data_IF_051286313051
#
_entry.id   IF_051286313051
#
_cell.length_a   1.000
_cell.length_b   1.000
_cell.length_c   1.000
_cell.angle_alpha   90.00
_cell.angle_beta   90.00
_cell.angle_gamma   90.00
#
_symmetry.space_group_name_H-M   'P 1'
#
loop_
_entity.id
_entity.type
_entity.pdbx_description
1 polymer ?
#
# COMPACT_ATOMS: atom_id res chain seq x y z
N UNK A 1 22.52 4.56 16.68
CA UNK A 1 21.47 3.98 16.39
C UNK A 1 20.77 5.50 15.53
N UNK A 2 20.55 5.09 13.92
CA UNK A 2 19.97 6.14 13.42
C UNK A 2 18.31 6.23 13.65
N UNK A 3 17.65 7.52 13.83
CA UNK A 3 16.25 7.50 13.84
C UNK A 3 15.70 6.33 13.23
N UNK A 4 14.19 6.03 13.85
CA UNK A 4 13.46 5.32 13.43
C UNK A 4 12.70 5.69 12.08
N UNK A 5 12.32 6.19 11.11
CA UNK A 5 11.52 6.62 10.36
C UNK A 5 9.74 6.43 10.69
N UNK A 6 9.24 7.79 10.71
CA UNK A 6 8.08 7.50 11.77
C UNK A 6 6.98 7.79 10.32
N UNK A 7 6.22 6.62 10.57
CA UNK A 7 5.13 6.43 9.17
C UNK A 7 3.66 6.31 9.36
N UNK A 8 3.18 6.88 8.33
CA UNK A 8 1.41 6.43 8.83
C UNK A 8 1.22 5.06 7.47
N UNK A 9 0.52 4.34 7.51
CA UNK A 9 -0.12 3.20 6.35
C UNK A 9 -1.15 3.89 6.16
N UNK A 10 -1.51 3.83 5.36
CA UNK A 10 -2.96 3.90 4.37
C UNK A 10 -3.38 2.11 3.53
N UNK A 11 -4.19 1.81 4.08
CA UNK A 11 -4.07 0.04 3.00
C UNK A 11 -5.88 0.02 3.18
N UNK A 12 -6.04 -1.13 2.40
CA UNK A 12 -7.38 -1.81 2.51
C UNK A 12 -7.08 -3.46 2.36
N UNK A 13 -6.48 -3.58 3.50
CA UNK A 13 -6.13 -5.29 3.71
C UNK A 13 -6.86 -6.61 3.13
N UNK A 14 -5.80 -6.76 2.27
CA UNK A 14 -5.85 -8.16 1.46
C UNK A 14 -4.57 -9.06 2.00
N UNK A 15 -4.71 -9.80 1.23
CA UNK A 15 -3.69 -10.90 1.47
C UNK A 15 -2.45 -10.50 1.48
N UNK A 16 -1.84 -9.81 0.38
CA UNK A 16 -0.74 -9.13 0.38
C UNK A 16 -0.23 -7.66 1.49
N UNK A 17 -1.33 -6.94 1.05
CA UNK A 17 -1.53 -5.72 2.64
C UNK A 17 -1.24 -6.35 3.78
N UNK A 18 -1.56 -8.05 3.96
CA UNK A 18 -0.51 -8.37 5.26
C UNK A 18 0.65 -8.54 5.37
N UNK A 19 1.20 -8.73 4.46
CA UNK A 19 3.03 -9.18 4.01
C UNK A 19 3.10 -7.07 4.48
N UNK A 20 2.75 -6.36 4.11
CA UNK A 20 3.23 -5.00 3.97
C UNK A 20 2.81 -4.62 5.32
N UNK A 21 2.04 -4.60 6.13
CA UNK A 21 1.46 -4.11 7.72
C UNK A 21 2.39 -4.81 8.64
N UNK A 22 2.78 -5.89 8.26
CA UNK A 22 4.16 -6.92 9.07
C UNK A 22 5.08 -6.38 8.96
N UNK A 23 6.07 -6.18 7.49
CA UNK A 23 6.84 -5.49 7.36
C UNK A 23 7.20 -3.98 7.94
N UNK A 24 5.55 -3.39 7.89
CA UNK A 24 5.41 -1.90 8.75
C UNK A 24 5.25 -2.04 9.97
N UNK A 25 5.48 -2.84 10.56
CA UNK A 25 5.46 -2.92 12.10
C UNK A 25 6.58 -3.90 12.42
N UNK A 26 6.94 -4.79 12.14
CA UNK A 26 8.52 -5.22 12.70
C UNK A 26 9.82 -4.65 11.74
N UNK A 27 9.89 -3.76 10.91
CA UNK A 27 11.22 -3.24 10.18
C UNK A 27 11.89 -2.24 11.24
N UNK A 28 12.95 -2.50 11.85
CA UNK A 28 13.50 -2.05 12.84
C UNK A 28 13.68 -0.10 12.43
N UNK A 29 14.02 -0.19 11.42
CA UNK A 29 14.07 1.24 10.91
C UNK A 29 12.60 1.83 11.02
N UNK A 30 11.58 1.47 10.76
CA UNK A 30 10.37 2.05 10.84
C UNK A 30 9.51 2.08 12.33
N UNK A 31 8.88 3.35 12.03
CA UNK A 31 8.34 3.86 13.67
C UNK A 31 6.76 4.04 13.11
N UNK A 32 5.46 2.78 13.56
CA UNK A 32 4.31 3.18 12.28
C UNK A 32 3.66 3.84 13.45
N UNK A 33 2.81 4.88 13.12
CA UNK A 33 1.79 6.18 14.46
C UNK A 33 0.74 5.56 13.79
N UNK A 34 0.04 4.79 12.58
CA UNK A 34 -1.23 5.08 12.42
C UNK A 34 -1.50 3.68 11.28
N UNK A 35 -2.77 3.16 11.79
CA UNK A 35 -3.21 2.73 10.59
C UNK A 35 -4.23 3.02 9.83
N UNK A 36 -4.78 3.43 8.78
CA UNK A 36 -5.96 4.03 8.18
C UNK A 36 -6.29 3.02 7.11
N UNK A 37 -7.53 2.93 7.46
CA UNK A 37 -8.32 1.95 5.67
C UNK A 37 -9.05 2.11 5.23
N UNK A 38 -9.28 1.84 4.02
CA UNK A 38 -10.17 2.39 3.15
C UNK A 38 -11.01 1.43 2.25
N UNK A 39 -11.92 1.45 1.24
CA UNK A 39 -12.40 0.31 0.62
C UNK A 39 -11.86 0.39 -0.80
N UNK A 40 -11.31 -0.98 -1.09
CA UNK A 40 -10.57 -1.14 -2.53
C UNK A 40 -10.99 -2.40 -2.37
N UNK A 41 -10.09 -3.54 -1.57
CA UNK A 41 -10.11 -5.19 -1.95
C UNK A 41 -11.53 -5.49 -1.68
N UNK A 42 -11.85 -5.43 -0.58
CA UNK A 42 -13.20 -5.64 -0.23
C UNK A 42 -13.77 -4.10 0.19
N UNK A 43 -15.17 -4.51 0.91
CA UNK A 43 -15.97 -2.85 1.13
C UNK A 43 -14.50 -2.86 2.80
N UNK A 44 -14.98 -1.15 3.23
CA UNK A 44 -14.35 -0.64 3.83
C UNK A 44 -14.37 -1.35 5.38
N UNK A 45 -15.61 -1.87 6.00
CA UNK A 45 -15.50 -2.91 6.92
C UNK A 45 -14.97 -4.27 7.02
N UNK A 46 -14.64 -4.53 6.03
CA UNK A 46 -14.26 -5.77 5.91
C UNK A 46 -12.36 -5.46 6.26
N UNK A 47 -12.34 -4.41 5.16
CA UNK A 47 -10.49 -4.19 4.64
C UNK A 47 -10.41 -3.58 6.82
N UNK A 48 -10.96 -2.87 7.31
CA UNK A 48 -10.96 -2.53 8.84
C UNK A 48 -11.09 -3.92 9.96
N UNK A 49 -12.01 -4.31 9.82
CA UNK A 49 -11.97 -6.21 10.37
C UNK A 49 -10.57 -6.83 9.97
N UNK A 50 -10.01 -6.66 8.70
CA UNK A 50 -9.46 -7.44 8.26
C UNK A 50 -7.81 -6.85 9.58
N UNK A 51 -7.22 -5.88 9.13
CA UNK A 51 -6.72 -5.10 9.95
C UNK A 51 -6.58 -5.17 11.65
N UNK A 52 -7.74 -5.35 12.22
CA UNK A 52 -7.72 -5.56 13.23
C UNK A 52 -7.49 -6.82 14.06
N UNK A 53 -7.84 -7.24 12.88
CA UNK A 53 -7.33 -9.16 12.92
C UNK A 53 -5.78 -9.55 12.92
N UNK A 54 -5.82 -8.31 12.04
CA UNK A 54 -3.98 -8.57 12.12
C UNK A 54 -2.70 -7.86 13.54
N UNK A 55 -3.73 -6.34 13.86
CA UNK A 55 -3.32 -5.52 14.91
C UNK A 55 -3.56 -7.01 16.20
N UNK A 56 -4.68 -7.34 16.02
CA UNK A 56 -4.89 -8.36 17.31
C UNK A 56 -3.85 -9.89 17.34
N UNK A 57 -3.96 -10.29 16.51
CA UNK A 57 -2.90 -11.32 16.10
C UNK A 57 -1.47 -11.23 16.50
N UNK A 58 -0.67 -10.26 16.31
CA UNK A 58 0.54 -9.47 16.60
C UNK A 58 0.34 -9.09 18.15
N UNK A 59 -0.68 -9.01 18.95
CA UNK A 59 -0.70 -7.88 19.71
C UNK A 59 -0.23 -6.56 20.10
N UNK A 60 -0.40 -6.03 19.02
CA UNK A 60 -0.04 -4.59 18.57
C UNK A 60 -1.03 -3.68 18.94
N UNK A 61 -0.22 -2.57 19.91
CA UNK A 61 -1.32 -1.29 20.02
C UNK A 61 -1.37 -0.47 19.53
N UNK A 62 -0.87 -0.72 18.33
CA UNK A 62 -1.07 0.68 17.02
C UNK A 62 -2.38 1.44 16.80
N UNK A 63 -2.85 2.56 16.50
CA UNK A 63 -4.40 3.36 16.59
C UNK A 63 -4.77 3.07 15.02
N UNK A 64 -6.05 2.60 14.70
CA UNK A 64 -6.51 2.38 13.57
C UNK A 64 -7.77 3.26 13.55
N UNK A 65 -7.73 3.66 12.48
CA UNK A 65 -9.06 4.44 11.84
C UNK A 65 -9.63 3.86 10.66
N UNK A 66 -10.98 3.55 10.88
CA UNK A 66 -11.88 3.99 9.38
C UNK A 66 -11.40 4.72 8.36
N UNK A 67 -11.83 4.54 7.10
CA UNK A 67 -11.69 5.41 5.91
C UNK A 67 -12.80 5.88 5.01
N UNK A 68 -12.75 5.81 3.98
CA UNK A 68 -13.38 6.16 2.96
C UNK A 68 -13.94 4.90 2.91
N UNK A 69 -15.80 4.63 2.43
CA UNK A 69 -15.90 3.51 2.06
C UNK A 69 -16.33 3.08 0.84
N UNK A 70 -16.28 4.72 -0.05
CA UNK A 70 -16.47 4.28 -1.54
C UNK A 70 -15.60 5.56 -2.01
N UNK A 71 -15.32 5.55 -3.37
CA UNK A 71 -14.58 6.70 -4.29
C UNK A 71 -15.29 7.91 -3.96
N UNK A 72 -14.47 9.27 -4.62
CA UNK A 72 -14.89 10.23 -4.39
C UNK A 72 -16.15 10.47 -5.25
N UNK A 73 -16.18 9.90 -6.41
CA UNK A 73 -17.08 9.95 -7.51
C UNK A 73 -17.69 8.90 -8.04
N UNK A 74 -17.26 7.71 -7.97
CA UNK A 74 -17.44 6.41 -8.53
C UNK A 74 -18.04 5.32 -7.80
N UNK A 75 -18.80 4.55 -8.51
CA UNK A 75 -19.23 3.65 -7.32
C UNK A 75 -17.78 2.23 -7.14
N UNK A 76 -17.59 1.76 -5.90
CA UNK A 76 -16.78 1.28 -5.37
C UNK A 76 -17.28 -0.56 -6.67
N UNK A 77 -15.61 -0.68 -7.11
CA UNK A 77 -15.66 -1.25 -7.73
C UNK A 77 -13.92 -2.60 -6.95
N UNK A 78 -14.67 -3.24 -6.16
CA UNK A 78 -13.82 -4.60 -5.20
C UNK A 78 -12.86 -5.40 -5.93
N UNK A 79 -12.20 -6.34 -5.49
CA UNK A 79 -11.01 -7.13 -6.02
C UNK A 79 -11.62 -8.13 -5.35
N UNK A 80 -12.51 -8.65 -4.38
CA UNK A 80 -12.98 -10.03 -4.22
C UNK A 80 -12.64 -11.21 -4.76
N UNK A 81 -12.75 -11.15 -6.13
CA UNK A 81 -12.01 -12.56 -7.33
C UNK A 81 -10.70 -12.40 -6.67
N UNK A 82 -9.72 -11.68 -6.58
CA UNK A 82 -8.12 -11.95 -6.11
C UNK A 82 -8.00 -12.10 -4.50
N UNK A 83 -8.60 -11.80 -3.58
CA UNK A 83 -8.34 -11.73 -1.95
C UNK A 83 -9.42 -12.65 -1.29
N UNK A 84 -10.39 -13.15 -2.22
CA UNK A 84 -11.33 -13.93 -1.71
C UNK A 84 -12.59 -12.27 -0.69
N UNK A 85 -13.73 -13.26 -0.57
CA UNK A 85 -14.94 -12.36 -0.13
C UNK A 85 -14.71 -11.78 1.60
N UNK A 86 -13.71 -12.21 1.79
CA UNK A 86 -13.60 -11.65 3.25
C UNK A 86 -12.25 -10.63 3.13
N UNK A 87 -11.38 -10.57 1.64
CA UNK A 87 -10.13 -9.93 1.71
C UNK A 87 -9.18 -10.85 2.44
N UNK A 88 -9.15 -11.53 3.00
CA UNK A 88 -7.94 -12.53 3.88
C UNK A 88 -8.43 -13.62 4.00
N UNK A 89 -9.06 -14.22 2.77
CA UNK A 89 -9.18 -15.73 3.23
C UNK A 89 -8.00 -16.76 2.98
N UNK A 90 -8.12 -18.06 4.11
CA UNK A 90 -6.74 -19.05 4.15
C UNK A 90 -6.49 -18.90 5.29
N UNK A 91 -6.81 -18.06 6.63
CA UNK A 91 -6.88 -18.03 7.75
C UNK A 91 -7.67 -17.72 8.94
N UNK A 92 -7.81 -18.50 9.51
CA UNK A 92 -8.96 -18.36 10.90
C UNK A 92 -8.38 -17.67 11.75
N UNK A 93 -8.68 -16.36 11.75
CA UNK A 93 -8.22 -15.59 12.90
C UNK A 93 -9.08 -15.64 13.87
N UNK A 94 -8.78 -15.66 15.41
CA UNK A 94 -9.18 -15.43 16.73
C UNK A 94 -10.26 -14.42 16.34
N UNK A 95 -11.05 -14.28 17.30
CA UNK A 95 -12.25 -13.37 17.56
C UNK A 95 -11.49 -11.94 18.77
N UNK A 96 -12.09 -10.95 18.18
CA UNK A 96 -11.36 -9.81 19.33
C UNK A 96 -12.63 -9.08 19.70
N UNK A 97 -12.07 -7.95 20.52
CA UNK A 97 -12.82 -7.01 21.08
C UNK A 97 -12.54 -5.66 20.31
N UNK A 98 -11.26 -5.07 19.96
CA UNK A 98 -10.71 -4.21 19.04
C UNK A 98 -11.87 -3.62 18.16
N UNK A 99 -11.79 -2.42 18.42
CA UNK A 99 -12.36 -1.33 17.58
C UNK A 99 -11.96 -0.41 16.90
N UNK A 100 -11.87 0.03 15.75
CA UNK A 100 -10.79 1.65 15.31
C UNK A 100 -11.19 2.73 15.98
N UNK A 101 -10.69 3.61 15.80
CA UNK A 101 -10.97 5.13 16.71
C UNK A 101 -12.29 5.64 16.02
N UNK A 102 -12.98 6.33 16.91
CA UNK A 102 -14.15 6.96 16.67
C UNK A 102 -14.31 8.02 15.74
N UNK A 103 -13.33 8.41 14.90
CA UNK A 103 -13.19 8.89 14.15
C UNK A 103 -12.48 9.02 12.59
N UNK A 104 -13.03 9.45 11.32
CA UNK A 104 -12.68 9.04 10.06
C UNK A 104 -10.84 9.16 10.15
N UNK A 105 -10.47 8.31 9.07
CA UNK A 105 -9.08 8.29 8.38
C UNK A 105 -8.68 9.47 8.21
N UNK A 106 -8.70 10.51 7.73
CA UNK A 106 -8.25 11.92 7.07
C UNK A 106 -8.62 12.67 8.56
N UNK A 107 -9.09 12.40 9.25
CA UNK A 107 -8.97 13.33 10.40
C UNK A 107 -7.95 12.65 11.89
N UNK A 108 -7.93 11.49 11.77
CA UNK A 108 -7.03 10.53 12.74
C UNK A 108 -4.97 11.15 11.88
N UNK A 109 -5.36 10.96 10.47
CA UNK A 109 -3.84 11.44 9.54
C UNK A 109 -3.70 12.40 9.32
N UNK A 110 -4.48 14.22 9.68
CA UNK A 110 -4.40 15.26 10.08
C UNK A 110 -3.82 15.02 12.03
N UNK A 111 -4.40 14.56 12.70
CA UNK A 111 -4.43 14.46 13.74
C UNK A 111 -2.97 14.37 14.42
N UNK A 112 -2.44 13.08 13.76
CA UNK A 112 -1.07 12.35 14.30
C UNK A 112 -0.33 13.69 13.03
N UNK A 113 0.16 14.08 12.06
CA UNK A 113 0.99 15.00 11.01
C UNK A 113 0.93 16.46 12.65
N UNK A 114 -0.35 16.86 12.22
CA UNK A 114 -0.12 18.21 13.31
C UNK A 114 0.56 18.17 14.76
N UNK A 115 0.28 16.78 15.08
CA UNK A 115 1.45 16.80 16.78
C UNK A 115 2.47 15.97 16.52
N UNK A 116 2.86 16.24 15.23
CA UNK A 116 3.87 15.25 15.05
C UNK A 116 5.21 15.96 15.36
N UNK A 117 6.35 15.96 15.46
CA UNK A 117 7.87 16.79 15.88
C UNK A 117 8.26 17.22 14.36
N UNK A 118 7.79 16.16 14.02
CA UNK A 118 8.60 16.78 12.36
C UNK A 118 7.84 16.29 11.32
N UNK A 119 8.07 16.39 10.37
CA UNK A 119 7.50 15.70 8.76
C UNK A 119 7.25 14.51 9.10
N UNK A 120 6.02 13.61 8.90
CA UNK A 120 6.12 12.15 8.90
C UNK A 120 6.10 11.58 7.21
N UNK A 121 6.40 10.42 6.83
CA UNK A 121 6.01 9.80 5.79
C UNK A 121 4.83 8.73 6.07
N UNK A 122 3.82 9.44 4.41
CA UNK A 122 2.48 8.68 4.07
C UNK A 122 3.20 7.77 3.33
N UNK A 123 2.26 6.27 3.82
CA UNK A 123 2.77 5.46 2.79
C UNK A 123 0.87 4.83 2.59
N UNK A 124 1.07 4.48 1.43
CA UNK A 124 -0.71 4.52 1.08
C UNK A 124 -0.44 2.93 -0.37
N UNK A 125 -1.04 2.15 0.34
CA UNK A 125 -0.93 1.27 -0.59
C UNK A 125 -2.16 0.16 -1.25
N UNK A 126 -3.21 1.30 -0.71
CA UNK A 126 -4.83 1.41 -1.68
C UNK A 126 -5.65 2.40 -2.02
N UNK A 127 -6.18 2.52 -2.33
CA UNK A 127 -7.33 3.73 -3.31
C UNK A 127 -6.87 4.66 -2.34
N UNK A 128 -6.48 5.98 -3.38
CA UNK A 128 -6.25 7.17 -2.50
C UNK A 128 -7.04 7.85 -1.74
N UNK A 129 -8.14 7.50 -1.73
CA UNK A 129 -9.48 8.42 -1.37
C UNK A 129 -9.21 9.03 0.19
N UNK A 130 -8.19 8.43 1.01
CA UNK A 130 -8.11 8.95 2.26
C UNK A 130 -7.51 9.75 2.22
N UNK A 131 -6.29 10.14 1.09
CA UNK A 131 -5.18 10.73 0.97
C UNK A 131 -5.88 12.05 0.31
N UNK A 132 -7.04 12.20 -0.84
CA UNK A 132 -7.36 13.20 -1.34
C UNK A 132 -8.23 13.97 -0.08
N UNK A 133 -9.01 13.27 0.35
CA UNK A 133 -9.73 13.80 1.74
C UNK A 133 -9.16 14.53 2.63
N UNK A 134 -8.07 14.32 3.02
CA UNK A 134 -7.17 14.91 3.41
C UNK A 134 -6.52 16.28 3.04
N UNK A 135 -6.13 16.11 1.96
CA UNK A 135 -5.70 17.50 1.26
C UNK A 135 -7.07 18.21 0.62
N UNK A 136 -7.70 17.75 0.68
CA UNK A 136 -9.28 18.48 0.10
C UNK A 136 -9.29 19.55 1.28
N UNK A 137 -9.47 18.84 2.54
CA UNK A 137 -10.12 19.39 3.74
C UNK A 137 -9.30 20.19 4.74
N UNK A 138 -8.52 19.77 4.72
CA UNK A 138 -7.20 20.19 5.71
C UNK A 138 -5.88 20.58 4.52
N UNK A 139 -5.31 21.28 3.73
CA UNK A 139 -4.37 21.66 2.80
C UNK A 139 -3.19 22.18 3.41
N UNK A 140 -3.61 22.54 4.92
CA UNK A 140 -2.10 23.07 5.50
C UNK A 140 -1.49 22.00 5.63
N UNK A 141 -2.02 20.55 6.10
CA UNK A 141 -1.21 19.31 6.41
C UNK A 141 0.02 18.80 5.45
N UNK A 142 -0.10 19.44 4.36
CA UNK A 142 0.55 18.99 3.27
C UNK A 142 2.81 19.44 3.74
N UNK A 143 2.19 20.21 4.44
CA UNK A 143 3.61 21.10 5.05
C UNK A 143 4.62 19.58 5.93
N UNK A 144 3.27 19.26 6.81
CA UNK A 144 3.43 17.93 7.79
C UNK A 144 3.61 16.89 7.38
N UNK A 145 3.83 16.52 5.68
CA UNK A 145 3.90 15.43 4.74
C UNK A 145 5.73 15.43 4.33
N UNK A 146 6.34 14.93 4.78
CA UNK A 146 7.73 14.59 4.08
C UNK A 146 7.77 13.68 2.63
N UNK A 147 6.70 12.78 2.78
CA UNK A 147 6.52 12.20 1.19
C UNK A 147 5.44 11.71 1.11
N UNK A 148 5.03 11.09 0.26
CA UNK A 148 3.78 10.20 0.15
C UNK A 148 4.70 8.93 -0.65
N UNK A 149 4.97 7.56 -0.24
CA UNK A 149 5.10 7.14 -0.98
C UNK A 149 3.96 5.43 -1.53
N UNK A 150 3.52 5.42 -2.62
CA UNK A 150 2.22 5.48 -2.96
C UNK A 150 2.75 3.35 -3.58
N UNK A 151 1.91 2.28 -3.76
CA UNK A 151 1.58 1.20 -4.39
C UNK A 151 0.62 1.48 -5.49
N UNK A 152 0.63 1.68 -7.04
CA UNK A 152 -0.37 2.20 -7.45
C UNK A 152 -0.04 2.57 -8.64
N UNK A 153 -0.69 2.56 -9.80
CA UNK A 153 -0.63 2.67 -11.37
C UNK A 153 0.64 2.17 -12.05
N UNK A 154 0.56 2.69 -13.59
CA UNK A 154 2.03 1.87 -13.77
C UNK A 154 2.27 2.59 -15.33
N UNK A 155 3.11 2.64 -15.65
CA UNK A 155 3.85 2.97 -17.08
C UNK A 155 3.75 2.22 -18.15
N UNK A 156 3.23 1.33 -17.81
CA UNK A 156 2.26 0.24 -18.80
C UNK A 156 0.88 0.11 -18.68
N UNK A 157 1.27 -1.62 -18.95
CA UNK A 157 0.05 -2.11 -18.68
C UNK A 157 -0.68 -2.07 -17.31
N UNK A 158 -2.15 -2.40 -17.27
CA UNK A 158 -2.67 -2.25 -15.96
C UNK A 158 -3.58 -3.60 -15.50
N UNK A 159 -3.55 -4.04 -14.59
CA UNK A 159 -4.29 -5.51 -13.68
C UNK A 159 -5.28 -5.51 -13.45
N UNK A 160 -6.23 -4.07 -13.76
CA UNK A 160 -7.68 -4.20 -12.99
C UNK A 160 -8.51 -3.62 -14.50
N UNK A 161 -7.71 -3.14 -15.36
CA UNK A 161 -8.26 -2.87 -17.05
C UNK A 161 -7.05 -3.16 -17.58
N UNK A 162 -6.62 -3.37 -19.19
CA UNK A 162 -5.92 -2.97 -20.11
C UNK A 162 -4.94 -2.10 -19.88
N UNK A 163 -5.62 -0.83 -19.02
CA UNK A 163 -4.24 0.38 -18.74
C UNK A 163 -4.45 0.49 -17.50
N UNK A 164 -5.62 0.21 -17.23
CA UNK A 164 -5.41 0.96 -15.28
C UNK A 164 -4.91 -0.36 -14.49
N UNK A 165 -4.04 0.25 -13.87
CA UNK A 165 -3.84 -0.40 -12.03
C UNK A 165 -4.77 -0.08 -11.38
N UNK A 166 -5.17 -1.38 -10.68
CA UNK A 166 -6.47 -1.55 -9.55
C UNK A 166 -6.60 -0.05 -8.71
N UNK A 167 -5.70 -0.08 -7.63
CA UNK A 167 -5.67 0.94 -6.98
C UNK A 167 -6.22 2.39 -7.33
N UNK A 168 -5.38 2.82 -8.66
CA UNK A 168 -5.87 4.09 -9.44
C UNK A 168 -7.10 4.39 -10.09
N UNK A 169 -7.39 3.33 -10.65
CA UNK A 169 -8.38 2.87 -11.29
C UNK A 169 -9.92 2.81 -10.37
N UNK A 170 -9.71 1.90 -8.86
CA UNK A 170 -10.62 2.13 -8.22
C UNK A 170 -11.24 3.70 -7.48
N UNK A 171 -10.24 4.72 -7.33
CA UNK A 171 -10.91 6.41 -7.53
C UNK A 171 -9.89 7.17 -8.55
N UNK A 172 -9.85 7.38 -9.88
CA UNK A 172 -9.16 8.16 -10.62
C UNK A 172 -8.72 9.92 -9.98
N UNK A 173 -10.06 10.21 -9.72
CA UNK A 173 -10.24 11.40 -9.25
C UNK A 173 -9.55 11.94 -7.85
N UNK A 174 -9.42 10.40 -7.24
CA UNK A 174 -8.40 11.28 -5.21
C UNK A 174 -7.12 10.83 -6.34
N UNK A 175 -6.53 10.10 -6.99
CA UNK A 175 -5.57 9.60 -7.59
C UNK A 175 -4.76 11.29 -7.97
N UNK A 176 -5.81 11.76 -9.06
CA UNK A 176 -5.57 12.61 -10.38
C UNK A 176 -5.27 13.88 -8.60
N UNK A 177 -6.14 14.28 -7.71
CA UNK A 177 -5.45 14.96 -6.81
C UNK A 177 -4.32 14.92 -6.46
N UNK A 178 -4.27 13.67 -5.78
CA UNK A 178 -3.25 13.39 -5.47
C UNK A 178 -1.70 13.84 -6.27
N UNK A 179 -1.71 13.49 -7.29
CA UNK A 179 -0.82 14.05 -7.59
C UNK A 179 -0.04 15.19 -8.38
N UNK A 180 -1.48 16.00 -8.03
CA UNK A 180 -1.15 17.57 -8.47
C UNK A 180 -1.59 18.15 -7.25
N UNK A 181 -0.76 17.45 -6.00
CA UNK A 181 -1.03 18.08 -4.69
C UNK A 181 0.51 18.75 -4.61
N UNK A 182 1.93 18.57 -5.16
CA UNK A 182 2.88 18.87 -4.81
C UNK A 182 3.67 18.64 -3.72
N UNK A 183 3.01 17.76 -2.89
CA UNK A 183 3.82 16.58 -2.40
C UNK A 183 5.29 16.04 -3.02
N UNK A 184 5.86 15.77 -2.31
CA UNK A 184 6.90 14.61 -2.86
C UNK A 184 6.59 13.01 -3.12
N UNK A 185 6.32 12.57 -4.36
CA UNK A 185 5.31 11.48 -4.26
C UNK A 185 6.56 10.24 -4.93
N UNK A 186 6.45 9.25 -4.57
CA UNK A 186 7.50 7.73 -4.78
C UNK A 186 6.00 6.90 -4.81
N UNK A 187 6.14 6.26 -6.37
CA UNK A 187 5.14 5.84 -6.99
C UNK A 187 6.28 4.18 -7.12
N UNK A 188 5.36 3.37 -6.25
CA UNK A 188 5.53 1.51 -6.82
C UNK A 188 4.53 1.28 -7.86
N UNK A 189 4.85 1.65 -8.82
CA UNK A 189 3.64 1.09 -9.68
C UNK A 189 4.30 -0.55 -10.77
N UNK A 190 2.74 -0.95 -10.87
CA UNK A 190 3.07 -2.30 -11.93
C UNK A 190 4.47 -2.41 -12.61
N UNK A 191 5.09 -1.51 -12.93
CA UNK A 191 6.79 -1.77 -13.30
C UNK A 191 7.56 -2.34 -12.80
N UNK A 192 7.35 -2.10 -11.54
CA UNK A 192 8.47 -2.41 -10.09
C UNK A 192 7.75 -3.56 -9.77
N UNK A 193 6.60 -3.53 -9.39
CA UNK A 193 6.04 -4.51 -8.21
C UNK A 193 5.63 -5.92 -9.02
N UNK A 194 5.50 -6.15 -10.65
CA UNK A 194 5.39 -7.34 -10.93
C UNK A 194 6.77 -8.25 -10.93
N UNK A 195 8.01 -7.54 -10.30
CA UNK A 195 9.46 -8.01 -10.43
C UNK A 195 9.52 -8.54 -9.16
N UNK A 196 8.73 -7.77 -7.95
CA UNK A 196 8.77 -8.29 -6.78
C UNK A 196 7.95 -9.65 -6.77
N UNK A 197 8.16 -10.75 -6.55
CA UNK A 197 7.96 -12.47 -6.81
C UNK A 197 8.80 -12.98 -5.74
N UNK A 198 8.10 -13.13 -4.87
CA UNK A 198 8.59 -14.33 -3.45
C UNK A 198 8.45 -15.75 -4.44
N UNK A 199 9.71 -16.60 -4.17
CA UNK A 199 9.71 -18.07 -5.27
C UNK A 199 8.78 -18.82 -4.35
N UNK A 200 8.77 -19.88 -4.96
CA UNK A 200 8.24 -21.09 -4.45
C UNK A 200 8.31 -21.83 -3.48
N UNK A 201 10.30 -21.76 -3.10
CA UNK A 201 11.23 -22.02 -2.38
C UNK A 201 10.86 -21.40 -1.09
N UNK A 202 11.11 -20.03 -0.84
CA UNK A 202 10.76 -18.73 -0.03
C UNK A 202 9.35 -19.64 0.87
N UNK A 203 8.47 -19.11 -0.22
CA UNK A 203 7.01 -19.57 0.44
C UNK A 203 6.97 -20.89 1.32
N UNK A 204 7.09 -21.52 0.37
CA UNK A 204 7.36 -23.46 1.38
C UNK A 204 7.91 -23.49 2.53
N UNK A 205 8.61 -22.09 2.71
CA UNK A 205 9.55 -22.39 3.94
C UNK A 205 9.17 -21.71 5.26
N UNK A 206 8.27 -20.25 4.67
CA UNK A 206 7.81 -19.56 5.16
C UNK A 206 6.90 -20.21 7.22
N UNK A 207 6.14 -21.27 6.65
CA UNK A 207 5.63 -21.80 7.75
C UNK A 207 6.84 -22.63 8.90
N UNK A 208 8.27 -22.92 8.77
CA UNK A 208 9.43 -23.28 9.45
C UNK A 208 9.77 -21.46 9.80
N UNK A 209 9.49 -20.52 9.38
CA UNK A 209 10.12 -18.82 10.29
C UNK A 209 9.74 -18.70 11.76
N UNK A 210 8.62 -18.61 11.48
CA UNK A 210 7.40 -18.12 12.98
C UNK A 210 5.99 -18.37 12.97
N UNK A 211 5.33 -18.10 13.76
CA UNK A 211 3.79 -17.30 13.72
C UNK A 211 3.29 -17.19 12.85
N UNK A 212 4.17 -15.71 12.02
CA UNK A 212 3.38 -14.99 11.48
C UNK A 212 3.78 -15.56 9.99
N UNK A 213 5.10 -16.58 9.84
CA UNK A 213 5.45 -17.02 8.54
C UNK A 213 4.12 -18.04 8.38
N UNK A 214 3.64 -18.52 9.04
CA UNK A 214 2.41 -19.77 9.19
C UNK A 214 1.14 -19.01 8.45
N UNK A 215 0.91 -18.03 9.36
CA UNK A 215 -0.20 -17.19 8.99
C UNK A 215 0.04 -16.70 7.34
N UNK A 216 1.00 -16.04 6.90
CA UNK A 216 1.14 -15.68 5.74
C UNK A 216 0.88 -16.77 4.30
N UNK A 217 2.03 -18.08 5.03
CA UNK A 217 1.52 -19.18 4.35
C UNK A 217 0.20 -19.47 3.57
N UNK A 218 -0.38 -19.50 4.63
CA UNK A 218 -2.04 -20.13 4.67
C UNK A 218 -2.88 -18.72 3.58
N UNK A 219 -2.33 -17.40 3.76
CA UNK A 219 -3.11 -16.59 2.99
C UNK A 219 -2.39 -16.50 1.42
N UNK A 220 -1.48 -16.95 1.68
CA UNK A 220 -0.68 -16.72 0.15
C UNK A 220 -1.40 -18.14 -0.48
N UNK A 221 -1.86 -18.96 -0.10
CA UNK A 221 -1.97 -20.14 -0.53
C UNK A 221 -3.39 -20.20 -1.32
N UNK A 222 -4.13 -18.75 -0.71
CA UNK A 222 -5.67 -18.29 -1.48
C UNK A 222 -5.28 -17.30 -2.19
N UNK A 223 -3.95 -16.27 -2.46
CA UNK A 223 -4.01 -15.30 -3.21
C UNK A 223 -3.60 -15.54 -4.54
N UNK A 224 -4.76 -15.04 -5.41
CA UNK A 224 -4.58 -15.41 -6.63
C UNK A 224 -3.87 -14.46 -7.71
N UNK A 225 -2.45 -13.60 -7.14
CA UNK A 225 -1.96 -13.32 -7.75
C UNK A 225 -0.41 -14.01 -7.91
N UNK A 226 -0.89 -15.30 -8.60
CA UNK A 226 0.15 -16.03 -8.47
C UNK A 226 -0.61 -17.69 -7.75
N UNK A 227 0.98 -18.04 -7.78
CA UNK A 227 0.66 -19.39 -6.73
C UNK A 227 1.99 -19.87 -6.19
N UNK A 228 1.46 -20.67 -4.96
CA UNK A 228 2.62 -21.41 -4.38
C UNK A 228 3.79 -22.19 -5.33
N UNK A 229 3.05 -22.83 -6.65
CA UNK A 229 4.16 -23.18 -7.93
C UNK A 229 5.06 -22.37 -8.33
N UNK A 230 4.39 -21.04 -8.76
CA UNK A 230 4.96 -20.33 -9.82
C UNK A 230 5.55 -18.91 -8.53
N UNK A 231 5.15 -18.69 -7.70
CA UNK A 231 5.66 -17.38 -6.83
C UNK A 231 4.50 -16.49 -6.56
N UNK A 232 4.55 -16.16 -5.98
CA UNK A 232 3.72 -14.57 -5.78
C UNK A 232 4.24 -13.10 -5.88
N UNK A 233 3.34 -12.32 -6.11
CA UNK A 233 3.77 -10.97 -5.94
C UNK A 233 3.42 -10.06 -4.82
N UNK A 234 4.10 -9.87 -4.40
CA UNK A 234 3.93 -8.87 -3.53
C UNK A 234 4.31 -7.05 -3.88
N UNK A 235 3.03 -7.12 -3.99
CA UNK A 235 3.06 -5.66 -4.77
C UNK A 235 2.88 -4.86 -3.50
N UNK A 236 2.31 -4.32 -2.51
CA UNK A 236 2.50 -3.25 -1.50
C UNK A 236 3.51 -3.34 -0.60
N UNK A 237 4.15 -4.84 -0.50
CA UNK A 237 5.48 -4.82 0.26
C UNK A 237 6.01 -4.22 -0.93
N UNK A 238 6.38 -3.29 -1.55
CA UNK A 238 7.01 -2.54 -2.77
C UNK A 238 7.64 -1.33 -1.51
N UNK A 239 6.30 -0.65 -1.69
CA UNK A 239 6.14 0.55 -0.95
C UNK A 239 7.28 0.44 0.60
N UNK A 240 7.03 -0.35 1.28
CA UNK A 240 7.85 -0.48 2.48
C UNK A 240 8.89 -1.13 2.42
N UNK A 241 9.27 -1.60 1.16
CA UNK A 241 10.72 -2.50 1.00
C UNK A 241 11.52 -1.11 0.52
N UNK A 242 11.15 0.01 -0.09
CA UNK A 242 11.20 1.11 -0.69
C UNK A 242 12.02 1.92 0.29
N UNK A 243 11.40 2.29 1.40
CA UNK A 243 11.64 3.10 2.70
C UNK A 243 12.68 2.52 3.62
N UNK A 244 13.12 1.34 3.18
CA UNK A 244 13.97 0.61 4.32
C UNK A 244 15.43 0.45 3.77
N UNK A 245 14.91 0.30 1.94
CA UNK A 245 16.25 -0.38 1.06
C UNK A 245 15.94 0.31 -0.02
N UNK A 246 15.88 1.95 0.09
CA UNK A 246 15.80 2.66 -1.67
C UNK A 246 16.64 2.04 -2.59
N UNK A 247 18.07 1.71 -2.62
CA UNK A 247 18.90 1.51 -3.00
C UNK A 247 18.28 -0.25 -3.67
N UNK A 248 17.46 -0.92 -3.20
CA UNK A 248 17.14 -1.91 -4.51
C UNK A 248 16.01 -1.24 -5.47
N UNK A 249 16.13 -0.47 -5.41
CA UNK A 249 15.01 0.72 -6.98
C UNK A 249 15.49 1.37 -7.51
N UNK A 250 15.39 1.61 -8.43
CA UNK A 250 16.06 2.19 -9.38
C UNK A 250 14.82 3.18 -9.85
N UNK A 251 15.12 4.50 -9.79
CA UNK A 251 13.83 5.19 -9.92
C UNK A 251 14.10 6.23 -10.92
N UNK A 252 12.94 6.92 -11.84
CA UNK A 252 12.84 7.75 -12.69
C UNK A 252 12.36 9.18 -12.29
N UNK A 253 12.84 10.18 -12.62
CA UNK A 253 11.94 11.38 -12.14
C UNK A 253 10.75 11.65 -13.48
N UNK A 254 9.36 11.34 -12.96
CA UNK A 254 8.52 11.51 -14.32
C UNK A 254 7.33 12.67 -14.09
N UNK A 255 7.13 13.02 -14.40
CA UNK A 255 5.36 14.13 -14.79
C UNK A 255 4.09 12.64 -14.74
N UNK A 256 3.72 12.55 -13.96
CA UNK A 256 2.32 12.12 -13.83
C UNK A 256 1.08 11.89 -13.82
N UNK A 257 0.34 12.21 -14.93
CA UNK A 257 -0.92 12.29 -14.72
C UNK A 257 -2.25 11.60 -14.43
N UNK A 258 -3.15 11.74 -14.26
CA UNK A 258 -4.29 10.30 -13.81
C UNK A 258 -5.34 10.62 -15.00
N UNK A 259 -5.70 9.86 -15.79
CA UNK A 259 -6.78 9.61 -16.67
C UNK A 259 -8.14 9.68 -16.51
N UNK A 260 -8.85 10.46 -16.06
CA UNK A 260 -10.23 10.42 -15.33
C UNK A 260 -11.46 10.59 -16.29
N UNK A 261 -11.32 10.67 -17.50
CA UNK A 261 -12.51 11.03 -18.24
C UNK A 261 -12.65 9.61 -19.14
N UNK A 262 -12.08 9.06 -19.74
CA UNK A 262 -11.37 8.26 -21.10
C UNK A 262 -12.77 7.03 -20.82
N UNK A 263 -13.42 6.60 -21.40
CA UNK A 263 -14.14 4.55 -21.49
C UNK A 263 -13.30 4.52 -20.93
N UNK A 264 -12.35 3.64 -21.66
CA UNK A 264 -11.33 2.63 -21.53
C UNK A 264 -9.91 3.13 -21.07
N UNK A 265 -9.68 4.17 -20.75
CA UNK A 265 -8.91 4.88 -20.09
C UNK A 265 -8.82 5.12 -18.64
N UNK A 266 -9.78 5.95 -18.27
CA UNK A 266 -9.98 6.09 -17.09
C UNK A 266 -9.20 5.14 -15.85
N UNK A 267 -8.12 5.97 -14.73
CA UNK A 267 -7.24 5.19 -14.09
C UNK A 267 -6.05 5.05 -14.30
N UNK A 268 -5.98 5.38 -16.02
CA UNK A 268 -4.38 4.88 -16.70
C UNK A 268 -3.66 6.17 -15.77
N UNK A 269 -2.70 5.91 -15.60
CA UNK A 269 -1.30 6.59 -15.02
C UNK A 269 -0.77 7.12 -15.95
N UNK A 270 -0.63 8.43 -16.65
CA UNK A 270 0.20 9.11 -18.42
C UNK A 270 1.56 8.98 -17.10
N UNK A 271 2.55 7.85 -17.68
CA UNK A 271 3.86 8.43 -17.23
C UNK A 271 4.79 9.65 -18.20
N UNK A 272 5.44 10.22 -18.20
CA UNK A 272 5.98 10.86 -19.00
C UNK A 272 7.39 10.48 -18.77
N UNK A 273 7.76 9.44 -18.96
CA UNK A 273 9.09 8.60 -19.13
C UNK A 273 10.23 9.43 -19.69
N UNK A 274 9.78 9.72 -21.14
CA UNK A 274 10.18 10.92 -22.10
C UNK A 274 10.56 12.22 -22.03
N UNK A 275 9.89 13.07 -21.10
CA UNK A 275 9.64 14.38 -20.90
C UNK A 275 8.87 15.13 -22.94
N UNK A 276 7.84 14.25 -23.04
CA UNK A 276 7.37 14.56 -24.51
C UNK A 276 6.21 15.65 -24.00
N UNK A 277 5.76 15.86 -22.91
CA UNK A 277 4.69 16.29 -22.51
C UNK A 277 5.36 17.76 -22.00
N UNK A 278 6.41 18.05 -21.95
CA UNK A 278 7.17 18.98 -21.71
C UNK A 278 6.65 19.94 -19.96
N UNK A 279 6.44 18.43 -19.00
CA UNK A 279 5.69 19.00 -17.94
C UNK A 279 6.59 18.35 -16.75
N UNK A 280 7.34 19.96 -15.77
CA UNK A 280 8.05 19.75 -14.95
C UNK A 280 7.91 18.18 -14.22
N UNK A 281 8.44 17.12 -13.54
CA UNK A 281 8.16 15.85 -12.83
C UNK A 281 7.72 16.42 -11.53
N UNK A 282 6.69 15.55 -11.23
CA UNK A 282 5.70 15.63 -10.08
C UNK A 282 5.82 14.41 -8.91
N UNK A 283 6.70 13.10 -9.55
CA UNK A 283 6.48 12.01 -8.87
C UNK A 283 7.79 11.30 -9.20
N UNK A 284 8.67 10.45 -8.37
CA UNK A 284 9.43 9.40 -8.46
C UNK A 284 9.04 8.38 -9.07
N UNK A 285 9.49 7.81 -10.09
CA UNK A 285 8.31 6.54 -10.54
C UNK A 285 9.67 5.68 -10.38
N UNK A 286 9.68 4.42 -9.43
CA UNK A 286 10.43 3.04 -9.51
C UNK A 286 10.15 2.24 -10.87
N UNK A 287 11.01 2.03 -11.64
CA UNK A 287 11.37 1.35 -12.91
C UNK A 287 11.41 0.09 -12.72
N UNK A 288 12.83 -0.65 -12.02
CA UNK A 288 13.34 -1.65 -11.54
C UNK A 288 13.57 -1.84 -10.50
N UNK A 289 13.79 -3.74 -10.12
CA UNK A 289 13.97 -3.96 -8.73
C UNK A 289 15.18 -4.84 -8.80
N UNK A 290 16.03 -4.41 -7.81
CA UNK A 290 17.25 -5.92 -7.22
C UNK A 290 16.20 -7.10 -6.76
N UNK A 291 15.77 -7.84 -7.27
CA UNK A 291 14.69 -8.76 -6.59
C UNK A 291 15.34 -10.01 -5.95
N UNK A 292 16.97 -10.42 -6.18
CA UNK A 292 17.48 -11.26 -4.89
C UNK A 292 17.60 -10.18 -3.67
N UNK A 293 17.94 -9.04 -4.05
CA UNK A 293 17.70 -8.19 -2.50
C UNK A 293 16.59 -7.79 -1.98
N UNK A 294 15.73 -7.78 -2.50
CA UNK A 294 14.53 -7.98 -2.38
C UNK A 294 14.04 -8.96 -1.06
N UNK A 295 14.18 -10.18 -1.96
CA UNK A 295 13.88 -11.58 -1.69
C UNK A 295 14.61 -11.50 -0.02
N UNK A 296 16.02 -11.23 0.09
CA UNK A 296 16.41 -10.93 1.44
C UNK A 296 15.82 -10.14 2.42
N UNK A 297 15.67 -9.06 2.14
CA UNK A 297 14.91 -8.38 2.78
C UNK A 297 13.87 -8.66 3.18
N UNK A 298 13.12 -9.56 2.44
CA UNK A 298 11.90 -9.74 2.81
C UNK A 298 11.74 -11.35 4.06
N UNK A 299 13.00 -11.91 3.92
CA UNK A 299 13.30 -12.99 4.51
C UNK A 299 13.84 -12.26 6.18
N UNK A 300 14.51 -10.92 6.49
CA UNK A 300 14.99 -10.87 7.23
C UNK A 300 13.59 -9.99 7.87
N UNK A 301 12.85 -9.31 7.52
CA UNK A 301 12.02 -8.32 8.10
C UNK A 301 10.83 -10.11 8.63
N UNK A 302 10.55 -10.42 7.93
CA UNK A 302 9.97 -11.75 8.27
C UNK A 302 10.03 -12.66 9.49
N UNK A 303 12.06 -12.48 9.74
CA UNK A 303 12.34 -13.13 11.02
C UNK A 303 11.79 -12.15 12.22
N UNK A 304 12.25 -11.22 12.12
CA UNK A 304 11.68 -10.05 13.24
C UNK A 304 9.95 -10.13 13.66
N UNK A 305 9.27 -10.64 12.77
CA UNK A 305 8.06 -10.72 13.44
C UNK A 305 7.61 -12.48 14.53
N UNK A 306 6.93 -12.27 14.97
CA UNK A 306 6.84 -12.80 16.16
C UNK A 306 5.93 -14.34 15.32
#
# INVERSE_FOLDING_TARGET
MTASLHIILDTDPGIDDAAAIAAALFAPQLDLQLITTVAGNVSVEKTTRNALQLLHFWNSDIPLAQGAAAPLLRPLRDAAYVHGESGMEGYDFVDHQRQPLAKPAFIAIRDVLMNAPEPMTLVAIGPLTNIALLLMHYPECACNIRRLVLMGGSAGRGNFTPNAEFNIAVDPEAAALVFRSGLEIVMCGLDVTNQAMLSPDFLNKLPALNRTGKMLHSLFNHYRSGSMRTGVRMHDLCAIAWLVRPELFTLQSCFVAVETQGQYTAGTTVVDIEGRLGQPANAQVALALDVDGFRQWVAEVFAYAP
#
